data_IF_553149075127
#
_entry.id   IF_553149075127
#
_cell.length_a   1.000
_cell.length_b   1.000
_cell.length_c   1.000
_cell.angle_alpha   90.00
_cell.angle_beta   90.00
_cell.angle_gamma   90.00
#
_symmetry.space_group_name_H-M   'P 1'
#
loop_
_entity.id
_entity.type
_entity.pdbx_description
1 polymer ?
#
# COMPACT_ATOMS: atom_id res chain seq x y z
N UNK A 1 0.00 -2.98 16.94
CA UNK A 1 -0.26 -3.83 15.77
C UNK A 1 0.17 -5.58 15.65
N UNK A 2 -0.57 -6.07 14.97
CA UNK A 2 0.09 -7.80 14.69
C UNK A 2 0.11 -8.43 13.57
N UNK A 3 1.51 -8.40 13.50
CA UNK A 3 1.76 -9.13 11.76
C UNK A 3 1.35 -10.45 11.69
N UNK A 4 1.13 -11.29 10.58
CA UNK A 4 0.43 -12.20 10.35
C UNK A 4 1.44 -13.13 9.41
N UNK A 5 1.49 -14.44 9.21
CA UNK A 5 2.66 -15.01 9.15
C UNK A 5 1.82 -15.47 7.41
N UNK A 6 1.74 -14.59 6.62
CA UNK A 6 1.34 -14.32 5.11
C UNK A 6 2.08 -13.76 3.88
N UNK A 7 2.25 -14.73 3.13
CA UNK A 7 3.24 -13.99 1.81
C UNK A 7 2.42 -13.36 1.26
N UNK A 8 2.98 -12.15 0.62
CA UNK A 8 1.82 -11.23 -0.06
C UNK A 8 1.45 -11.72 -1.06
N UNK A 9 0.89 -11.73 -1.89
CA UNK A 9 -0.16 -11.83 -3.16
C UNK A 9 -0.23 -13.36 -3.17
N UNK A 10 -0.05 -14.20 -1.87
CA UNK A 10 -0.65 -15.52 -1.97
C UNK A 10 -2.01 -15.78 -1.79
N UNK A 11 -2.50 -17.46 -2.19
CA UNK A 11 -4.22 -17.18 -1.82
C UNK A 11 -4.38 -17.15 -0.29
N UNK A 12 -3.79 -17.73 0.97
CA UNK A 12 -3.97 -16.98 2.01
C UNK A 12 -4.46 -15.48 2.19
N UNK A 13 -3.25 -14.77 1.64
CA UNK A 13 -3.13 -13.17 2.07
C UNK A 13 -4.63 -12.76 1.35
N UNK A 14 -4.35 -13.41 -0.04
CA UNK A 14 -5.85 -12.55 -0.32
C UNK A 14 -7.54 -13.11 0.03
N UNK A 15 -7.77 -14.07 0.85
CA UNK A 15 -8.64 -14.38 1.42
C UNK A 15 -8.79 -13.39 2.94
N UNK A 16 -7.83 -13.40 3.66
CA UNK A 16 -7.67 -12.92 4.52
C UNK A 16 -7.86 -11.31 4.38
N UNK A 17 -7.32 -10.56 3.54
CA UNK A 17 -8.06 -9.42 3.03
C UNK A 17 -9.45 -9.67 2.54
N UNK A 18 -10.08 -10.48 1.94
CA UNK A 18 -11.51 -10.26 1.65
C UNK A 18 -12.19 -10.16 2.70
N UNK A 19 -11.54 -10.24 4.03
CA UNK A 19 -12.57 -10.60 5.27
C UNK A 19 -12.35 -9.22 6.16
N UNK A 20 -11.19 -8.12 5.70
CA UNK A 20 -11.11 -7.14 6.76
C UNK A 20 -11.46 -5.84 5.66
N UNK A 21 -11.63 -4.66 6.01
CA UNK A 21 -11.45 -3.34 5.56
C UNK A 21 -9.72 -3.36 5.49
N UNK A 22 -9.10 -3.18 3.89
CA UNK A 22 -7.81 -3.16 3.87
C UNK A 22 -7.15 -1.37 3.85
N UNK A 23 -5.94 -1.48 4.03
CA UNK A 23 -5.68 0.00 3.57
C UNK A 23 -6.03 0.59 2.46
N UNK A 24 -5.81 -0.55 1.33
CA UNK A 24 -5.43 0.19 -0.03
C UNK A 24 -6.99 0.53 -0.58
N UNK A 25 -7.96 -0.35 0.29
CA UNK A 25 -9.27 0.05 -0.13
C UNK A 25 -9.95 1.25 0.43
N UNK A 26 -8.81 1.91 1.92
CA UNK A 26 -9.30 2.95 2.66
C UNK A 26 -9.75 4.44 1.29
N UNK A 27 -8.89 4.29 0.77
CA UNK A 27 -9.37 5.49 0.02
C UNK A 27 -10.64 5.56 -1.13
N UNK A 28 -11.01 4.11 -1.10
CA UNK A 28 -12.51 3.78 -2.22
C UNK A 28 -13.45 4.16 -0.66
N UNK A 29 -13.62 3.44 0.13
CA UNK A 29 -13.85 3.38 1.46
C UNK A 29 -14.58 5.16 1.90
N UNK A 30 -13.43 5.86 1.74
CA UNK A 30 -13.84 7.61 1.61
C UNK A 30 -14.52 7.61 0.94
N UNK A 31 -14.79 7.53 -0.73
CA UNK A 31 -15.26 7.88 -1.47
C UNK A 31 -13.95 8.84 -2.53
N UNK A 32 -12.70 8.69 -2.33
CA UNK A 32 -11.67 9.58 -2.47
C UNK A 32 -10.49 8.44 -3.51
N UNK A 33 -11.40 7.59 -3.86
CA UNK A 33 -10.82 7.18 -5.24
C UNK A 33 -11.08 7.43 -6.54
N UNK A 34 -10.55 7.15 -7.64
CA UNK A 34 -10.85 7.60 -9.09
C UNK A 34 -11.03 6.24 -10.13
N UNK A 35 -10.54 5.02 -9.29
CA UNK A 35 -10.46 3.57 -10.21
C UNK A 35 -11.88 3.26 -9.72
N UNK A 36 -12.04 3.04 -8.36
CA UNK A 36 -13.19 2.04 -7.64
C UNK A 36 -14.17 2.96 -6.46
N UNK A 37 -15.44 2.62 -7.28
CA UNK A 37 -16.13 3.51 -6.57
C UNK A 37 -16.75 2.87 -4.46
N UNK A 38 -17.39 3.49 -3.25
CA UNK A 38 -17.88 2.53 -2.74
C UNK A 38 -18.79 1.90 -2.70
N UNK A 39 -19.67 2.16 -3.73
CA UNK A 39 -20.57 1.00 -3.68
C UNK A 39 -20.00 -0.20 -4.49
N UNK A 40 -18.90 -0.08 -4.94
CA UNK A 40 -18.43 -1.45 -5.82
C UNK A 40 -17.52 -2.05 -5.14
N UNK A 41 -16.98 -1.31 -4.10
CA UNK A 41 -16.32 -1.77 -2.86
C UNK A 41 -17.21 -2.94 -1.92
N UNK A 42 -18.20 -1.57 -1.32
CA UNK A 42 -19.35 -2.75 -0.80
C UNK A 42 -20.05 -3.66 -1.29
N UNK A 43 -20.37 -3.85 -2.73
CA UNK A 43 -20.67 -5.09 -3.43
C UNK A 43 -19.66 -6.20 -3.47
N UNK A 44 -18.63 -5.56 -3.56
CA UNK A 44 -17.80 -6.56 -3.69
C UNK A 44 -16.88 -7.23 -2.36
N UNK A 45 -16.87 -7.03 -1.51
CA UNK A 45 -16.53 -6.94 0.20
C UNK A 45 -18.95 -8.04 0.68
N UNK A 46 -19.61 -7.35 0.11
CA UNK A 46 -20.88 -8.25 0.49
C UNK A 46 -21.04 -9.69 -0.41
N UNK A 47 -20.36 -9.86 -1.72
CA UNK A 47 -20.60 -10.86 -2.47
C UNK A 47 -18.87 -11.70 -2.21
N UNK A 48 -18.21 -11.42 -1.98
CA UNK A 48 -17.06 -12.38 -1.53
C UNK A 48 -16.30 -12.55 -3.08
N UNK A 49 -16.24 -11.39 -3.71
CA UNK A 49 -15.72 -11.24 -5.02
C UNK A 49 -14.40 -9.92 -5.15
N UNK A 50 -13.36 -11.06 -5.86
CA UNK A 50 -12.05 -10.27 -5.84
C UNK A 50 -12.48 -8.55 -7.15
N UNK A 51 -11.39 -8.28 -6.94
CA UNK A 51 -11.22 -7.43 -8.60
C UNK A 51 -10.53 -8.32 -9.76
N UNK A 52 -11.61 -8.06 -10.65
CA UNK A 52 -10.63 -9.03 -11.87
C UNK A 52 -9.80 -7.65 -12.43
N UNK A 53 -8.85 -7.93 -12.90
CA UNK A 53 -7.84 -7.21 -13.82
C UNK A 53 -7.56 -8.05 -15.03
N UNK A 54 -7.11 -7.06 -16.04
CA UNK A 54 -7.19 -7.41 -17.58
C UNK A 54 -5.87 -7.83 -17.63
N UNK A 55 -5.19 -8.58 -18.38
CA UNK A 55 -3.69 -9.37 -18.45
C UNK A 55 -2.93 -7.61 -18.54
N UNK A 56 -3.75 -6.94 -18.98
CA UNK A 56 -2.87 -5.66 -19.95
C UNK A 56 -2.32 -5.21 -18.65
N UNK A 57 -3.92 -5.04 -17.19
CA UNK A 57 -3.26 -3.86 -16.22
C UNK A 57 -2.45 -5.02 -15.44
N UNK A 58 -2.79 -6.12 -15.57
CA UNK A 58 -2.10 -7.01 -14.51
C UNK A 58 -0.59 -6.72 -14.67
N UNK A 59 -0.42 -6.95 -16.19
CA UNK A 59 1.43 -6.92 -16.48
C UNK A 59 2.17 -5.26 -16.59
N UNK A 60 1.13 -4.58 -17.15
CA UNK A 60 1.78 -3.34 -17.67
C UNK A 60 1.57 -2.16 -15.99
N UNK A 61 0.76 -2.70 -14.99
CA UNK A 61 0.79 -1.69 -14.14
C UNK A 61 1.15 -2.52 -12.70
N UNK A 62 0.57 -3.53 -12.45
CA UNK A 62 0.71 -4.18 -11.18
C UNK A 62 1.88 -4.79 -10.82
N UNK A 63 2.44 -6.17 -12.65
CA UNK A 63 3.48 -6.28 -12.03
C UNK A 63 4.57 -5.57 -12.24
N UNK A 64 4.53 -4.44 -13.29
CA UNK A 64 5.87 -3.07 -13.08
C UNK A 64 5.61 -2.39 -11.76
N UNK A 65 4.65 -2.38 -11.14
CA UNK A 65 4.62 -1.75 -9.83
C UNK A 65 5.50 -2.47 -8.99
N UNK A 66 5.83 -3.66 -8.77
CA UNK A 66 6.24 -4.55 -7.62
C UNK A 66 7.63 -4.50 -8.54
N UNK A 67 8.09 -4.62 -9.50
CA UNK A 67 9.14 -4.50 -10.19
C UNK A 67 10.09 -2.81 -10.30
N UNK A 68 9.01 -2.19 -10.03
CA UNK A 68 9.78 -0.39 -9.57
C UNK A 68 9.88 -0.68 -8.08
N UNK A 69 9.10 -0.65 -6.99
CA UNK A 69 8.83 -1.14 -5.92
C UNK A 69 10.38 -2.26 -5.22
N UNK A 70 10.42 -3.36 -5.49
CA UNK A 70 11.74 -4.12 -5.16
C UNK A 70 13.26 -3.20 -5.75
N UNK A 71 13.10 -2.27 -7.02
CA UNK A 71 14.05 -1.54 -6.98
C UNK A 71 14.44 -0.36 -6.23
N UNK A 72 13.13 0.19 -5.72
CA UNK A 72 13.61 1.14 -4.63
C UNK A 72 13.39 0.82 -3.34
N UNK A 73 12.90 -0.32 -3.23
CA UNK A 73 13.84 -0.65 -1.60
C UNK A 73 14.64 -0.23 -1.09
N UNK A 74 15.86 -0.30 -1.50
CA UNK A 74 17.43 -0.39 -0.97
C UNK A 74 17.68 1.28 -1.26
N UNK A 75 17.18 2.20 -1.64
CA UNK A 75 16.99 3.88 -1.43
C UNK A 75 16.45 4.09 -0.94
N UNK A 76 14.76 3.22 -0.82
CA UNK A 76 14.06 3.49 0.73
C UNK A 76 14.50 3.37 1.62
N UNK A 77 15.83 2.34 2.25
CA UNK A 77 15.67 1.62 3.07
C UNK A 77 17.15 3.01 3.30
N UNK A 78 17.98 3.44 2.08
CA UNK A 78 19.54 4.51 2.38
C UNK A 78 18.76 5.78 2.62
N UNK A 79 17.13 6.20 2.34
CA UNK A 79 16.65 7.48 3.07
C UNK A 79 16.18 7.15 4.63
N UNK A 80 15.48 6.21 5.13
CA UNK A 80 15.11 6.00 6.22
C UNK A 80 16.06 5.30 7.52
N UNK A 81 17.53 4.84 6.84
CA UNK A 81 18.48 4.27 7.41
C UNK A 81 18.56 3.14 8.28
N UNK A 82 17.15 2.19 7.87
CA UNK A 82 17.21 0.93 8.38
C UNK A 82 16.49 -0.29 7.37
N UNK A 83 16.41 -1.27 7.55
CA UNK A 83 16.15 -2.18 6.69
C UNK A 83 14.54 -2.15 6.94
N UNK A 84 14.06 -2.47 5.17
CA UNK A 84 12.83 -2.70 5.20
C UNK A 84 12.25 -3.80 5.15
N UNK A 85 11.00 -4.48 5.51
CA UNK A 85 10.93 -5.89 5.02
C UNK A 85 8.94 -5.65 4.47
N UNK A 86 8.71 -6.30 3.90
CA UNK A 86 7.20 -6.34 3.52
C UNK A 86 6.45 -7.09 4.18
N UNK A 87 5.24 -6.95 5.05
CA UNK A 87 4.41 -7.69 6.37
C UNK A 87 3.12 -7.32 5.64
N UNK A 88 2.33 -8.35 6.23
CA UNK A 88 0.80 -8.16 6.24
C UNK A 88 0.15 -8.08 8.41
N UNK A 89 -0.39 -6.72 8.00
CA UNK A 89 -0.51 -6.94 9.55
C UNK A 89 -2.16 -6.39 10.11
N UNK A 90 -2.70 -6.57 11.48
CA UNK A 90 -4.17 -6.01 11.23
C UNK A 90 -3.84 -5.32 12.60
N UNK A 91 -4.66 -4.47 12.95
CA UNK A 91 -4.83 -3.36 14.47
C UNK A 91 -4.81 -4.01 15.63
N UNK A 92 -4.93 -3.52 16.46
CA UNK A 92 -4.92 -4.44 18.03
C UNK A 92 -6.31 -4.88 18.32
N UNK A 93 -7.13 -4.63 17.31
CA UNK A 93 -8.92 -4.64 17.79
C UNK A 93 -9.13 -5.85 16.73
N UNK A 94 -7.87 -6.15 15.95
CA UNK A 94 -8.19 -7.34 14.44
C UNK A 94 -9.33 -7.33 13.58
N UNK A 95 -9.17 -5.46 13.56
CA UNK A 95 -10.75 -5.04 12.06
C UNK A 95 -9.88 -4.68 11.22
N UNK A 96 -8.87 -3.66 11.44
CA UNK A 96 -8.15 -2.76 10.05
C UNK A 96 -6.76 -3.74 9.94
N UNK A 97 -6.92 -4.01 8.25
CA UNK A 97 -5.48 -4.90 7.82
C UNK A 97 -4.88 -3.52 6.70
N UNK A 98 -3.31 -4.07 7.07
CA UNK A 98 -3.24 -3.42 5.95
C UNK A 98 -1.54 -3.95 5.72
N UNK A 99 -0.95 -4.40 4.29
CA UNK A 99 -0.48 -4.77 4.02
C UNK A 99 1.09 -3.92 3.64
N UNK A 100 2.02 -3.99 4.08
CA UNK A 100 3.07 -3.01 3.76
C UNK A 100 3.96 -3.09 3.05
N UNK A 101 4.63 -2.31 2.17
CA UNK A 101 5.53 -2.84 0.81
C UNK A 101 6.89 -2.67 1.64
N UNK A 102 7.04 -1.95 3.31
CA UNK A 102 8.26 -1.85 3.99
C UNK A 102 7.52 -1.66 5.45
N UNK A 103 8.46 -2.07 6.38
CA UNK A 103 8.04 -1.88 8.14
C UNK A 103 9.32 -2.39 8.33
N UNK A 104 10.07 -1.21 9.21
CA UNK A 104 11.15 -1.46 10.17
C UNK A 104 11.34 -2.74 11.07
N UNK A 105 12.80 -3.15 11.65
CA UNK A 105 12.29 -4.04 12.55
C UNK A 105 11.52 -3.55 13.98
N UNK A 106 12.01 -2.62 14.22
CA UNK A 106 10.98 -1.91 14.86
C UNK A 106 9.70 -1.46 14.56
N UNK A 107 9.18 -1.60 13.88
CA UNK A 107 7.56 -1.27 13.68
C UNK A 107 7.67 0.28 13.46
N UNK A 108 8.62 1.17 13.82
CA UNK A 108 8.13 2.78 14.27
C UNK A 108 8.24 3.46 12.63
N UNK A 109 8.69 2.97 11.68
CA UNK A 109 8.61 3.31 10.15
C UNK A 109 8.07 2.53 9.66
N UNK A 110 7.11 3.08 8.72
CA UNK A 110 6.64 2.06 7.44
C UNK A 110 6.76 2.92 6.04
N UNK A 111 6.59 2.22 5.09
CA UNK A 111 7.16 2.57 3.80
C UNK A 111 5.99 2.04 2.58
N UNK A 112 5.61 3.12 1.92
CA UNK A 112 4.69 3.04 0.64
C UNK A 112 5.00 3.64 -0.24
N UNK A 113 5.43 2.72 -1.31
CA UNK A 113 5.62 2.72 -2.70
C UNK A 113 4.88 2.67 -3.61
N UNK A 114 4.57 3.96 -4.42
CA UNK A 114 3.69 4.11 -5.88
C UNK A 114 4.67 4.20 -6.92
N UNK A 115 4.40 3.69 -7.89
CA UNK A 115 4.92 3.51 -9.49
C UNK A 115 4.68 5.04 -9.82
N UNK A 116 6.06 5.58 -10.36
CA UNK A 116 5.65 6.39 -10.96
C UNK A 116 5.13 7.08 -11.93
N UNK A 117 4.51 8.26 -11.49
CA UNK A 117 3.74 9.40 -11.99
C UNK A 117 3.60 10.47 -11.79
N UNK A 118 3.55 11.33 -12.42
CA UNK A 118 4.02 13.00 -12.74
C UNK A 118 2.92 13.83 -11.76
N UNK A 119 1.99 13.67 -12.14
CA UNK A 119 1.12 14.32 -10.29
C UNK A 119 1.29 13.66 -9.26
N UNK A 120 1.29 12.30 -9.15
CA UNK A 120 1.77 11.85 -7.92
C UNK A 120 3.03 12.84 -7.19
N UNK A 121 3.83 12.41 -8.28
CA UNK A 121 5.58 13.32 -8.02
C UNK A 121 5.55 15.31 -7.81
N UNK A 122 4.44 15.41 -8.25
CA UNK A 122 4.13 16.85 -8.16
C UNK A 122 3.64 17.08 -7.08
N UNK A 123 2.62 15.89 -6.24
CA UNK A 123 2.43 16.19 -4.48
C UNK A 123 3.44 16.36 -3.72
N UNK A 124 4.51 15.19 -4.10
CA UNK A 124 5.08 14.55 -2.90
C UNK A 124 6.42 15.80 -3.11
N UNK A 125 6.47 16.39 -4.16
CA UNK A 125 7.77 17.84 -4.27
C UNK A 125 7.28 18.61 -3.46
N UNK A 126 5.69 18.98 -2.91
CA UNK A 126 5.49 19.54 -2.54
C UNK A 126 5.26 19.01 -1.19
N UNK A 127 5.87 18.26 -0.49
CA UNK A 127 5.43 17.19 0.35
C UNK A 127 4.06 17.35 1.29
N UNK A 128 3.25 17.05 0.15
CA UNK A 128 1.82 16.49 -0.18
C UNK A 128 1.88 14.85 -0.61
N UNK A 129 1.05 14.04 0.73
CA UNK A 129 0.42 12.83 -0.20
C UNK A 129 -0.55 12.65 -1.11
N UNK A 130 -0.39 12.46 -2.09
CA UNK A 130 -1.50 12.58 -3.36
C UNK A 130 -3.08 12.22 -2.76
N UNK A 131 -4.32 12.54 -2.96
CA UNK A 131 -5.57 12.49 -2.31
C UNK A 131 -6.30 11.16 -2.50
N UNK A 132 -5.73 10.66 -3.59
CA UNK A 132 -6.28 9.28 -3.73
C UNK A 132 -5.06 7.82 -3.16
N UNK A 133 -4.46 8.58 -1.87
CA UNK A 133 -3.48 7.39 -1.59
C UNK A 133 -3.58 7.75 -0.16
N UNK A 134 -3.60 8.82 0.23
CA UNK A 134 -3.78 9.77 1.47
C UNK A 134 -4.58 8.71 2.53
N UNK A 135 -5.74 8.14 2.49
CA UNK A 135 -6.39 7.67 3.17
C UNK A 135 -5.44 5.73 3.38
N UNK A 136 -5.25 5.19 2.10
CA UNK A 136 -4.36 4.33 2.61
C UNK A 136 -3.22 4.44 3.59
N UNK A 137 -2.93 5.22 3.79
CA UNK A 137 -1.64 5.88 4.19
C UNK A 137 -1.74 6.02 5.61
N UNK A 138 -2.74 6.54 5.88
CA UNK A 138 -3.35 7.05 7.28
C UNK A 138 -3.76 5.76 7.87
N UNK A 139 -4.28 4.86 6.96
CA UNK A 139 -4.79 3.22 7.43
C UNK A 139 -3.63 2.91 8.04
N UNK A 140 -2.64 2.68 6.96
CA UNK A 140 -1.32 1.79 7.48
C UNK A 140 -0.96 2.84 8.69
N UNK A 141 -1.00 4.12 8.64
CA UNK A 141 -0.14 4.28 10.37
C UNK A 141 -1.15 4.30 11.38
N UNK A 142 -2.41 3.96 11.40
CA UNK A 142 -2.94 3.64 12.37
C UNK A 142 -2.97 2.01 12.94
N UNK A 143 -2.90 1.07 11.69
CA UNK A 143 -2.22 -0.15 11.74
C UNK A 143 -1.48 -0.58 12.68
N UNK A 144 -0.09 0.11 12.01
CA UNK A 144 0.94 -0.19 12.35
C UNK A 144 1.35 0.86 13.89
N UNK A 145 0.87 2.06 14.05
CA UNK A 145 1.08 2.48 15.48
C UNK A 145 2.47 3.45 15.48
N UNK A 146 3.21 3.20 13.69
CA UNK A 146 4.45 3.64 13.37
C UNK A 146 4.47 5.47 13.54
N UNK A 147 5.40 6.39 14.06
CA UNK A 147 5.85 7.30 14.02
C UNK A 147 5.36 8.22 12.49
N UNK A 148 5.72 7.28 11.34
CA UNK A 148 6.36 8.16 9.83
C UNK A 148 5.91 7.19 9.31
N UNK A 149 5.54 7.89 8.07
CA UNK A 149 5.75 6.67 6.70
C UNK A 149 6.61 7.50 5.46
N UNK A 150 7.25 6.73 5.34
CA UNK A 150 7.88 7.41 3.80
C UNK A 150 6.83 6.71 3.11
N UNK A 151 6.11 7.91 2.13
CA UNK A 151 5.60 7.35 1.33
C UNK A 151 6.45 8.09 -0.46
N UNK A 152 6.79 7.58 -1.42
CA UNK A 152 7.38 7.63 -1.93
C UNK A 152 6.96 7.15 -3.17
N UNK A 153 7.06 7.73 -4.66
CA UNK A 153 6.84 7.69 -5.92
C UNK A 153 7.95 7.44 -6.88
N UNK A 154 8.36 6.28 -7.20
CA UNK A 154 9.52 6.03 -8.01
C UNK A 154 9.06 5.51 -9.29
N UNK A 155 10.34 5.12 -9.85
CA UNK A 155 10.43 4.09 -11.66
C UNK A 155 11.44 2.81 -10.69
N UNK A 156 11.81 3.24 -9.35
CA UNK A 156 13.09 2.41 -9.42
C UNK A 156 14.48 2.93 -9.36
N UNK A 157 14.47 4.07 -9.92
CA UNK A 157 15.92 4.77 -9.58
C UNK A 157 16.08 6.28 -9.32
N UNK A 158 17.11 6.52 -8.69
CA UNK A 158 17.67 7.48 -8.12
C UNK A 158 17.25 9.11 -8.59
N UNK A 159 16.98 9.01 -9.89
CA UNK A 159 16.95 10.10 -11.29
C UNK A 159 14.96 10.50 -10.80
N UNK A 160 14.11 9.01 -10.55
CA UNK A 160 12.91 9.63 -10.39
C UNK A 160 12.23 8.90 -9.27
N UNK A 161 13.22 9.42 -7.53
CA UNK A 161 12.58 9.05 -6.28
C UNK A 161 12.67 10.44 -5.46
#
# INVERSE_FOLDING_TARGET
>A
MQILDLVQGSREWSIKRGQHPTASEASPMKGASKNLSRNDLLHMKSTCTEQEFSDFVQKHVLDKGHESEALARPIAEEIVGEELFPATAVDDNNYLLASFDGVTMMENIIWEHKQWNEAKAECVSRDEVPPEDHWQVVQQLVVSGAEKCLYMVSDGTKKNC
#
